data_IF_850281760590
#
_entry.id   IF_850281760590
#
_cell.length_a   1.000
_cell.length_b   1.000
_cell.length_c   1.000
_cell.angle_alpha   90.00
_cell.angle_beta   90.00
_cell.angle_gamma   90.00
#
_symmetry.space_group_name_H-M   'P 1'
#
loop_
_entity.id
_entity.type
_entity.pdbx_description
1 polymer ?
#
# COMPACT_ATOMS: atom_id res chain seq x y z
N UNK A 1 21.81 9.63 46.86
CA UNK A 1 22.20 9.87 45.93
C UNK A 1 21.12 9.26 45.20
N UNK A 2 20.44 9.34 44.04
CA UNK A 2 19.98 9.17 43.08
C UNK A 2 20.15 8.29 42.19
N UNK A 3 19.51 6.97 42.10
CA UNK A 3 19.98 5.73 41.13
C UNK A 3 20.37 6.64 39.79
N UNK A 4 21.71 6.66 38.87
CA UNK A 4 21.84 6.95 37.77
C UNK A 4 20.36 6.69 36.43
N UNK A 5 19.94 5.14 37.06
CA UNK A 5 18.13 4.55 35.99
C UNK A 5 17.48 5.63 36.20
N UNK A 6 17.08 6.22 37.51
CA UNK A 6 16.00 7.17 37.51
C UNK A 6 16.34 8.49 36.46
N UNK A 7 17.48 8.77 36.57
CA UNK A 7 17.77 10.12 35.41
C UNK A 7 17.67 9.65 34.34
N UNK A 8 18.21 8.31 33.31
CA UNK A 8 18.16 8.16 32.25
C UNK A 8 16.38 7.70 32.12
N UNK A 9 15.78 7.33 33.04
CA UNK A 9 14.71 7.21 32.40
C UNK A 9 13.43 8.65 32.62
N UNK A 10 13.97 9.88 33.20
CA UNK A 10 13.54 11.47 33.23
C UNK A 10 13.86 11.94 32.19
N UNK A 11 15.10 11.71 31.48
CA UNK A 11 15.62 12.10 30.28
C UNK A 11 15.14 11.55 29.07
N UNK A 12 14.97 10.55 28.78
CA UNK A 12 13.79 9.57 27.79
C UNK A 12 12.28 10.24 27.96
N UNK A 13 11.56 10.42 28.97
CA UNK A 13 10.20 10.82 29.08
C UNK A 13 10.27 12.65 29.02
N UNK A 14 11.36 13.10 29.06
CA UNK A 14 10.94 14.51 28.71
C UNK A 14 11.53 14.56 26.73
N UNK A 15 12.54 13.77 25.99
CA UNK A 15 12.41 13.62 24.45
C UNK A 15 11.03 13.10 24.15
N UNK A 16 10.61 12.06 24.50
CA UNK A 16 8.67 11.95 24.48
C UNK A 16 8.19 12.36 24.12
N UNK A 17 7.77 13.69 25.09
CA UNK A 17 6.71 14.88 25.05
C UNK A 17 7.26 15.71 24.04
N UNK A 18 8.51 15.78 23.77
CA UNK A 18 8.59 16.91 22.87
C UNK A 18 8.23 16.52 21.35
N UNK A 19 8.00 15.06 21.10
CA UNK A 19 8.36 15.04 19.50
C UNK A 19 6.65 14.41 19.43
N UNK A 20 5.89 14.78 20.59
CA UNK A 20 4.39 14.77 20.45
C UNK A 20 3.62 15.60 20.69
N UNK A 21 4.65 17.35 21.47
CA UNK A 21 4.05 18.37 21.23
C UNK A 21 4.40 19.64 19.70
N UNK A 22 5.36 18.54 19.07
CA UNK A 22 5.39 18.81 17.87
C UNK A 22 4.82 18.43 16.54
N UNK A 23 3.81 17.12 16.52
CA UNK A 23 3.28 16.33 15.70
C UNK A 23 1.89 17.47 16.18
N UNK A 24 1.37 17.92 17.64
CA UNK A 24 0.07 18.24 18.00
C UNK A 24 0.09 20.06 17.34
N UNK A 25 1.08 20.54 17.20
CA UNK A 25 1.23 22.01 16.85
C UNK A 25 1.33 22.45 15.02
N UNK A 26 1.38 21.08 14.86
CA UNK A 26 1.32 21.04 13.27
C UNK A 26 -0.08 21.19 12.67
N UNK A 27 -1.13 21.08 13.22
CA UNK A 27 -2.92 20.85 12.93
C UNK A 27 -3.48 22.69 12.94
N UNK A 28 -2.94 23.43 12.96
CA UNK A 28 -3.32 24.87 13.37
C UNK A 28 -2.96 25.75 12.01
N UNK A 29 -3.56 25.26 10.88
CA UNK A 29 -3.46 26.42 10.03
C UNK A 29 -4.71 25.73 8.83
N UNK A 30 -5.49 26.68 8.24
CA UNK A 30 -5.55 27.29 8.10
C UNK A 30 -7.60 27.95 7.07
N UNK A 31 -8.12 27.89 7.71
CA UNK A 31 -9.97 27.46 6.84
C UNK A 31 -10.30 29.09 6.80
N UNK A 32 -9.41 29.40 5.87
CA UNK A 32 -10.10 31.11 5.15
C UNK A 32 -11.53 30.69 4.32
N UNK A 33 -12.39 30.83 5.34
CA UNK A 33 -13.91 31.18 4.99
C UNK A 33 -13.92 31.65 3.13
N UNK A 34 -14.16 31.74 2.35
CA UNK A 34 -14.89 32.26 0.93
C UNK A 34 -16.32 32.59 1.39
N UNK A 35 -16.60 34.03 1.76
CA UNK A 35 -18.02 34.01 1.99
C UNK A 35 -18.59 34.06 0.43
N UNK A 36 -19.48 32.81 0.14
CA UNK A 36 -20.00 33.20 -1.39
C UNK A 36 -21.09 34.02 -1.29
N UNK A 37 -21.52 35.01 -1.74
CA UNK A 37 -23.35 35.77 -1.60
C UNK A 37 -24.24 34.78 -2.16
N UNK A 38 -25.08 35.23 -1.65
CA UNK A 38 -26.63 34.63 -2.13
C UNK A 38 -26.79 35.65 -3.19
N UNK A 39 -27.38 34.85 -4.46
CA UNK A 39 -28.53 35.56 -5.07
C UNK A 39 -29.33 34.69 -5.72
N UNK A 40 -31.05 34.66 -5.71
CA UNK A 40 -31.92 34.24 -5.50
C UNK A 40 -32.74 33.45 -6.63
N UNK A 41 -33.28 32.33 -6.83
CA UNK A 41 -34.44 31.82 -7.47
C UNK A 41 -35.15 32.39 -8.61
N UNK A 42 -34.85 31.10 -9.83
CA UNK A 42 -36.21 31.12 -10.39
C UNK A 42 -36.70 29.93 -10.30
N UNK A 43 -37.89 29.64 -10.02
CA UNK A 43 -39.34 29.24 -9.81
C UNK A 43 -39.81 28.62 -11.57
N UNK A 44 -40.57 26.98 -11.71
CA UNK A 44 -41.71 27.05 -12.69
C UNK A 44 -40.71 26.19 -13.56
N UNK A 45 -41.12 24.84 -13.91
CA UNK A 45 -42.57 24.14 -13.77
C UNK A 45 -42.49 22.41 -14.00
N UNK A 46 -43.43 22.36 -13.10
CA UNK A 46 -43.64 20.86 -13.15
C UNK A 46 -44.80 21.10 -14.43
N UNK A 47 -45.03 19.38 -14.92
CA UNK A 47 -46.14 19.13 -15.61
C UNK A 47 -46.27 17.65 -15.06
N UNK A 48 -47.75 17.18 -15.42
CA UNK A 48 -48.18 16.27 -14.63
C UNK A 48 -48.74 14.43 -15.45
N UNK A 49 -48.35 13.81 -13.72
CA UNK A 49 -48.72 12.71 -14.59
C UNK A 49 -49.23 11.51 -16.02
N UNK A 50 -48.94 10.39 -16.27
CA UNK A 50 -49.80 9.87 -16.98
C UNK A 50 -49.06 8.26 -16.45
N UNK A 51 -49.85 7.73 -15.81
CA UNK A 51 -49.71 6.10 -15.76
C UNK A 51 -51.00 5.75 -16.87
N UNK A 52 -50.75 4.71 -17.71
CA UNK A 52 -50.95 3.33 -17.26
C UNK A 52 -50.50 2.05 -17.42
N UNK A 53 -51.06 1.12 -16.94
CA UNK A 53 -51.55 -0.40 -17.61
C UNK A 53 -50.24 -1.48 -17.55
N UNK A 54 -50.29 -2.06 -16.49
CA UNK A 54 -49.91 -3.72 -16.04
C UNK A 54 -49.47 -4.57 -17.24
N UNK A 55 -48.04 -5.19 -16.74
CA UNK A 55 -48.11 -6.60 -17.51
C UNK A 55 -47.47 -7.86 -16.59
N UNK A 56 -48.86 -8.26 -16.13
CA UNK A 56 -48.96 -9.66 -15.41
C UNK A 56 -47.33 -10.69 -16.04
N UNK A 57 -46.21 -10.71 -15.47
CA UNK A 57 -45.40 -11.41 -16.07
C UNK A 57 -45.35 -12.55 -15.23
N UNK A 58 -45.94 -13.53 -14.63
CA UNK A 58 -45.65 -14.51 -13.89
C UNK A 58 -44.73 -15.65 -15.37
N UNK A 59 -44.13 -15.41 -14.67
CA UNK A 59 -42.90 -16.82 -15.72
C UNK A 59 -41.77 -17.56 -15.08
N UNK A 60 -41.97 -18.43 -14.20
CA UNK A 60 -41.02 -19.41 -13.73
C UNK A 60 -39.46 -18.99 -13.26
N UNK A 61 -39.23 -18.75 -11.99
CA UNK A 61 -38.15 -18.91 -10.88
C UNK A 61 -37.00 -20.29 -11.38
N UNK A 62 -36.57 -20.17 -12.71
CA UNK A 62 -35.88 -21.29 -12.86
C UNK A 62 -34.75 -21.04 -11.64
N UNK A 63 -34.04 -21.83 -10.63
CA UNK A 63 -32.80 -21.68 -10.43
C UNK A 63 -31.71 -21.14 -10.49
N UNK A 64 -31.51 -20.44 -10.97
CA UNK A 64 -29.84 -20.01 -11.40
C UNK A 64 -29.22 -19.88 -10.04
N UNK A 65 -28.69 -21.36 -10.43
CA UNK A 65 -27.78 -21.64 -10.07
C UNK A 65 -26.22 -20.70 -10.16
N UNK A 66 -26.31 -19.67 -8.85
CA UNK A 66 -25.11 -18.62 -9.36
C UNK A 66 -23.35 -19.86 -9.50
N UNK A 67 -23.49 -19.92 -10.76
CA UNK A 67 -22.07 -20.09 -11.26
C UNK A 67 -21.21 -18.97 -11.13
N UNK A 68 -20.65 -18.30 -10.70
CA UNK A 68 -19.70 -17.04 -10.43
C UNK A 68 -19.31 -18.26 -11.26
N UNK A 69 -18.74 -17.51 -12.74
CA UNK A 69 -17.46 -17.67 -13.25
C UNK A 69 -16.60 -17.47 -12.65
N UNK A 70 -15.78 -18.59 -12.03
CA UNK A 70 -14.39 -18.70 -12.16
C UNK A 70 -13.48 -17.66 -12.13
N UNK A 71 -13.52 -16.53 -11.82
CA UNK A 71 -12.74 -15.43 -12.34
C UNK A 71 -11.77 -15.79 -13.29
N UNK A 72 -11.58 -15.80 -14.18
CA UNK A 72 -10.46 -16.43 -15.11
C UNK A 72 -9.08 -15.67 -14.57
N UNK A 73 -8.40 -15.89 -13.87
CA UNK A 73 -7.40 -15.50 -13.59
C UNK A 73 -6.31 -14.92 -14.89
N UNK A 74 -7.08 -13.94 -15.45
CA UNK A 74 -6.62 -13.08 -16.41
C UNK A 74 -4.74 -12.98 -16.03
N UNK A 75 -3.77 -13.48 -16.94
CA UNK A 75 -2.73 -13.20 -16.78
C UNK A 75 -2.34 -11.29 -16.61
N UNK A 76 -2.11 -10.75 -15.70
CA UNK A 76 -1.81 -9.48 -15.61
C UNK A 76 -1.01 -9.13 -16.66
N UNK A 77 -1.35 -8.54 -17.89
CA UNK A 77 -0.30 -8.27 -18.92
C UNK A 77 0.82 -7.59 -18.34
N UNK A 78 1.72 -7.82 -17.92
CA UNK A 78 2.92 -7.49 -17.32
C UNK A 78 3.53 -6.17 -17.85
N UNK A 79 3.13 -5.94 -18.60
CA UNK A 79 3.14 -4.21 -19.28
C UNK A 79 2.97 -3.46 -18.59
N UNK A 80 2.46 -2.85 -17.74
CA UNK A 80 1.83 -2.23 -16.57
C UNK A 80 3.16 -1.77 -15.54
N UNK A 81 3.85 -3.05 -15.09
CA UNK A 81 4.94 -3.01 -14.29
C UNK A 81 6.30 -3.08 -14.94
N UNK A 82 6.33 -3.21 -16.17
CA UNK A 82 7.42 -2.68 -16.63
C UNK A 82 7.61 -1.23 -16.82
N UNK A 83 5.94 -0.65 -17.65
CA UNK A 83 5.98 0.51 -17.93
C UNK A 83 6.05 1.33 -16.64
N UNK A 84 5.90 1.35 -15.60
CA UNK A 84 5.25 1.89 -14.37
C UNK A 84 7.04 2.08 -14.24
N UNK A 85 7.80 0.41 -13.90
CA UNK A 85 9.36 0.63 -13.85
C UNK A 85 10.64 1.38 -14.16
N UNK A 86 10.19 1.68 -15.59
CA UNK A 86 11.04 2.77 -16.81
C UNK A 86 10.29 4.20 -16.58
N UNK A 87 8.82 4.44 -16.60
CA UNK A 87 8.63 5.48 -16.50
C UNK A 87 9.31 6.75 -16.44
N UNK A 88 9.47 7.70 -16.71
CA UNK A 88 10.51 8.87 -16.41
C UNK A 88 9.26 10.21 -15.91
N UNK A 89 7.91 10.33 -15.87
CA UNK A 89 7.25 10.85 -15.43
C UNK A 89 5.86 10.13 -15.31
N UNK A 90 5.70 10.16 -14.04
CA UNK A 90 4.87 9.39 -13.39
C UNK A 90 3.17 9.80 -13.58
N UNK A 91 3.15 11.58 -13.76
CA UNK A 91 2.17 11.86 -13.81
C UNK A 91 1.72 11.45 -15.50
N UNK A 92 2.39 11.52 -16.39
CA UNK A 92 1.67 11.30 -17.84
C UNK A 92 1.46 9.19 -17.70
N UNK A 93 2.24 9.23 -16.74
CA UNK A 93 2.08 7.22 -16.94
C UNK A 93 0.48 7.40 -16.13
N UNK A 94 0.65 8.02 -14.85
CA UNK A 94 -1.17 7.54 -14.39
C UNK A 94 -2.32 7.91 -15.13
N UNK A 95 -2.28 8.94 -15.93
CA UNK A 95 -2.77 9.55 -16.86
C UNK A 95 -3.57 8.72 -17.89
N UNK A 96 -2.12 7.75 -18.20
CA UNK A 96 -2.42 6.84 -19.63
C UNK A 96 -3.20 5.89 -18.96
N UNK A 97 -2.32 4.88 -17.98
CA UNK A 97 -3.32 3.91 -17.03
C UNK A 97 -4.12 3.48 -16.57
N UNK A 98 -5.03 5.18 -16.04
CA UNK A 98 -5.94 5.08 -15.68
C UNK A 98 -7.24 4.74 -16.59
N UNK A 99 -6.78 4.84 -18.25
CA UNK A 99 -8.03 4.31 -18.88
C UNK A 99 -7.81 3.07 -19.10
N UNK A 100 -7.09 2.41 -18.29
CA UNK A 100 -6.35 0.44 -18.88
C UNK A 100 -7.72 -0.04 -17.52
N UNK A 101 -8.12 -0.03 -17.01
CA UNK A 101 -9.10 -1.36 -15.85
C UNK A 101 -8.69 -2.35 -16.07
N UNK A 102 -8.88 -2.81 -17.54
CA UNK A 102 -9.28 -4.22 -18.13
C UNK A 102 -7.71 -5.11 -17.75
N UNK A 103 -6.79 -4.38 -17.61
CA UNK A 103 -5.37 -4.65 -17.42
C UNK A 103 -4.77 -4.46 -16.02
N UNK A 104 -5.21 -3.72 -15.71
CA UNK A 104 -4.48 -3.12 -13.73
C UNK A 104 -4.17 -1.81 -13.89
N UNK A 105 -4.38 -1.15 -14.63
CA UNK A 105 -3.86 0.02 -15.17
C UNK A 105 -4.52 1.27 -14.04
N UNK A 106 -5.65 1.02 -13.67
CA UNK A 106 -5.94 1.84 -12.31
C UNK A 106 -5.12 1.75 -11.22
N UNK A 107 -4.88 0.23 -10.68
CA UNK A 107 -4.22 -0.24 -9.60
C UNK A 107 -2.42 0.60 -9.80
N UNK A 108 -2.14 0.31 -10.53
CA UNK A 108 -0.88 1.15 -11.38
C UNK A 108 -1.12 2.91 -11.42
N UNK A 109 -1.78 3.52 -11.88
CA UNK A 109 -1.86 4.49 -11.56
C UNK A 109 -2.22 5.20 -10.32
N UNK A 110 -2.91 4.77 -9.45
CA UNK A 110 -3.39 4.73 -8.10
C UNK A 110 -2.11 4.78 -7.27
N UNK A 111 -0.71 4.06 -7.56
CA UNK A 111 0.32 3.66 -6.86
C UNK A 111 1.20 5.44 -7.24
N UNK A 112 1.14 5.05 -8.40
CA UNK A 112 2.21 6.18 -8.70
C UNK A 112 1.64 7.75 -7.98
N UNK A 113 0.36 7.65 -8.58
CA UNK A 113 -0.48 9.26 -7.79
C UNK A 113 0.16 9.08 -6.44
N UNK A 114 -0.07 7.71 -5.35
CA UNK A 114 0.27 7.79 -3.65
C UNK A 114 1.47 8.01 -3.40
N UNK A 115 2.75 7.72 -4.28
CA UNK A 115 3.87 7.69 -4.33
C UNK A 115 4.35 9.77 -4.31
N UNK A 116 3.64 10.13 -5.55
CA UNK A 116 3.98 11.68 -5.88
C UNK A 116 3.17 12.43 -4.58
N UNK A 117 2.05 12.02 -4.21
CA UNK A 117 0.74 12.57 -3.32
C UNK A 117 1.60 13.00 -1.97
N UNK A 118 2.75 12.25 -1.19
CA UNK A 118 2.93 12.79 -0.62
C UNK A 118 4.22 14.00 -0.54
N UNK A 119 4.22 14.42 0.56
CA UNK A 119 5.37 15.46 0.57
C UNK A 119 6.53 15.72 0.25
N UNK A 120 6.67 15.59 -1.02
CA UNK A 120 7.65 15.52 -1.65
C UNK A 120 9.17 16.05 -1.02
N UNK A 121 9.16 17.22 0.00
CA UNK A 121 10.11 18.16 0.05
C UNK A 121 10.47 17.14 1.62
N UNK A 122 9.42 16.58 2.18
CA UNK A 122 9.49 15.45 4.08
C UNK A 122 10.52 14.52 3.38
N UNK A 123 9.86 13.95 1.91
CA UNK A 123 10.48 12.57 1.87
C UNK A 123 12.18 13.21 1.26
N UNK A 124 12.04 14.36 0.13
CA UNK A 124 13.92 14.40 0.23
C UNK A 124 14.39 15.04 1.27
N UNK A 125 14.08 15.53 2.57
CA UNK A 125 14.27 15.75 3.70
C UNK A 125 14.93 14.44 4.89
N UNK A 126 13.89 13.30 4.84
CA UNK A 126 14.54 12.24 5.46
C UNK A 126 15.42 11.52 4.64
N UNK A 127 15.38 11.78 3.05
CA UNK A 127 16.25 10.78 2.16
C UNK A 127 18.13 11.54 2.63
N UNK A 128 18.03 13.13 3.17
CA UNK A 128 19.26 13.85 3.08
C UNK A 128 19.64 13.58 4.78
N UNK A 129 18.71 13.73 5.26
CA UNK A 129 19.28 13.35 6.68
C UNK A 129 19.59 11.63 6.95
N UNK A 130 18.76 10.90 6.31
CA UNK A 130 19.44 9.56 6.48
C UNK A 130 20.88 9.01 5.54
N UNK A 131 21.40 10.25 4.70
CA UNK A 131 22.30 9.89 3.73
C UNK A 131 23.59 10.66 4.46
N UNK A 132 23.24 11.79 5.07
CA UNK A 132 24.18 12.43 5.86
C UNK A 132 24.79 11.57 7.11
N UNK A 133 23.36 10.61 7.56
CA UNK A 133 23.97 9.74 9.10
C UNK A 133 24.52 8.68 8.28
N UNK A 134 24.36 8.38 6.89
CA UNK A 134 25.28 6.81 6.52
C UNK A 134 26.54 7.83 6.30
N UNK A 135 26.69 9.28 5.81
CA UNK A 135 27.97 9.22 5.62
C UNK A 135 28.92 9.25 6.90
N UNK A 136 28.43 10.20 7.77
CA UNK A 136 28.53 10.41 9.43
C UNK A 136 29.53 8.85 9.68
N UNK A 137 28.40 7.68 9.56
CA UNK A 137 29.09 6.64 9.59
C UNK A 137 29.93 5.87 9.40
N UNK A 138 29.71 5.90 7.78
CA UNK A 138 30.75 5.26 7.13
C UNK A 138 31.52 5.78 5.82
N UNK A 139 31.62 6.96 6.17
CA UNK A 139 32.21 7.60 5.49
C UNK A 139 32.00 7.91 4.03
N UNK A 140 31.08 7.37 3.46
CA UNK A 140 30.65 6.99 1.87
C UNK A 140 28.91 6.95 2.05
N UNK A 141 28.54 7.29 0.77
CA UNK A 141 26.99 7.01 0.75
C UNK A 141 27.07 6.20 -0.73
N UNK A 142 25.91 5.14 -0.86
CA UNK A 142 26.47 4.47 -2.44
C UNK A 142 25.27 5.56 -3.52
N UNK A 143 26.11 5.47 -4.58
CA UNK A 143 25.66 6.17 -5.84
C UNK A 143 24.09 5.56 -6.43
N UNK A 144 24.22 4.60 -5.92
CA UNK A 144 22.50 3.55 -6.17
C UNK A 144 21.73 4.51 -5.28
N UNK A 145 21.88 4.38 -4.21
CA UNK A 145 20.98 5.34 -3.10
C UNK A 145 20.54 6.68 -3.52
N UNK A 146 21.83 7.70 -3.81
CA UNK A 146 21.57 9.48 -4.86
C UNK A 146 21.18 9.01 -5.64
N UNK A 147 20.72 8.00 -6.95
CA UNK A 147 20.08 7.77 -7.94
C UNK A 147 18.30 7.45 -7.79
N UNK A 148 18.37 6.67 -6.50
CA UNK A 148 17.58 6.63 -6.62
C UNK A 148 16.09 7.70 -5.88
N UNK A 149 17.14 8.29 -5.06
CA UNK A 149 16.72 9.63 -4.34
C UNK A 149 16.01 10.31 -5.50
N UNK A 150 16.80 10.92 -6.42
CA UNK A 150 16.76 11.53 -7.90
C UNK A 150 16.32 11.31 -8.66
N UNK A 151 16.01 10.08 -8.70
CA UNK A 151 14.61 9.21 -9.74
C UNK A 151 13.47 9.69 -9.34
N UNK A 152 13.06 9.75 -8.21
CA UNK A 152 11.42 9.66 -7.33
C UNK A 152 11.66 10.80 -7.81
N UNK A 153 12.53 12.74 -7.93
CA UNK A 153 12.11 13.57 -7.56
C UNK A 153 11.97 13.86 -9.08
N UNK A 154 12.57 13.48 -10.04
CA UNK A 154 12.33 13.57 -11.42
C UNK A 154 10.82 12.97 -11.94
N UNK A 155 10.55 12.24 -11.28
CA UNK A 155 9.21 11.37 -11.38
C UNK A 155 8.19 11.67 -11.37
N UNK A 156 7.99 12.31 -10.46
CA UNK A 156 7.06 12.83 -9.45
C UNK A 156 7.11 14.52 -9.77
N UNK A 157 8.45 14.85 -10.59
CA UNK A 157 8.14 16.68 -10.68
C UNK A 157 7.47 17.11 -11.84
N UNK A 158 6.69 16.02 -12.30
CA UNK A 158 5.17 16.47 -13.62
C UNK A 158 4.05 17.05 -12.59
N UNK A 159 4.13 16.57 -11.59
CA UNK A 159 2.45 16.66 -10.40
C UNK A 159 2.69 18.74 -10.21
N UNK A 160 1.93 18.86 -10.42
CA UNK A 160 1.69 20.11 -9.81
C UNK A 160 1.30 20.10 -8.12
N UNK A 161 1.24 21.31 -7.42
CA UNK A 161 1.07 20.78 -6.04
C UNK A 161 -0.60 20.35 -5.79
N UNK A 162 -0.70 19.45 -5.04
CA UNK A 162 -2.06 18.64 -4.51
C UNK A 162 -2.67 18.25 -5.81
N UNK A 163 -2.38 18.20 -7.07
CA UNK A 163 -3.08 17.50 -7.93
C UNK A 163 -2.57 15.72 -8.16
N UNK A 164 -1.52 15.31 -7.29
CA UNK A 164 -1.35 13.59 -7.27
C UNK A 164 -2.59 13.35 -6.09
N UNK A 165 -2.94 13.95 -5.12
CA UNK A 165 -3.68 13.65 -4.17
C UNK A 165 -5.27 13.75 -4.75
N UNK A 166 -5.73 14.86 -5.42
CA UNK A 166 -6.81 14.55 -6.23
C UNK A 166 -6.87 13.65 -7.30
N UNK A 167 -5.53 13.40 -8.21
CA UNK A 167 -5.88 12.20 -8.75
C UNK A 167 -6.00 10.94 -8.05
N UNK A 168 -5.40 11.11 -6.68
CA UNK A 168 -5.52 9.60 -6.23
C UNK A 168 -6.89 9.43 -5.79
N UNK A 169 -7.75 10.33 -5.17
CA UNK A 169 -9.25 10.40 -4.97
C UNK A 169 -10.26 10.20 -5.56
N UNK A 170 -9.59 10.09 -7.07
CA UNK A 170 -10.45 10.80 -8.47
C UNK A 170 -10.93 8.94 -8.46
N UNK A 171 -9.26 8.66 -8.22
CA UNK A 171 -9.26 6.75 -9.37
C UNK A 171 -9.47 6.25 -8.11
N UNK A 172 -9.53 6.40 -7.00
CA UNK A 172 -10.99 5.27 -6.20
C UNK A 172 -11.96 5.79 -5.78
N UNK A 173 -12.65 6.68 -6.68
CA UNK A 173 -13.86 6.90 -7.14
C UNK A 173 -14.42 6.03 -7.73
N UNK A 174 -14.07 5.70 -9.40
CA UNK A 174 -13.44 4.98 -10.37
C UNK A 174 -12.91 3.56 -9.81
N UNK A 175 -12.59 3.32 -8.77
CA UNK A 175 -11.96 1.47 -8.51
C UNK A 175 -13.39 1.04 -7.96
N UNK A 176 -14.01 1.60 -7.67
CA UNK A 176 -15.18 1.16 -6.73
C UNK A 176 -16.70 -0.12 -7.86
N UNK A 177 -16.25 0.38 -8.99
CA UNK A 177 -17.01 -0.02 -10.18
C UNK A 177 -16.00 -1.53 -10.60
N UNK A 178 -15.33 -2.32 -9.51
CA UNK A 178 -14.43 -3.13 -9.94
C UNK A 178 -13.75 -3.68 -11.40
N UNK A 179 -13.97 -3.07 -12.33
CA UNK A 179 -13.21 -3.14 -13.09
C UNK A 179 -11.89 -3.45 -12.96
N UNK A 180 -11.37 -2.84 -11.87
CA UNK A 180 -9.39 -3.12 -12.56
C UNK A 180 -9.47 -4.39 -11.73
N UNK A 181 -8.90 -5.92 -12.02
CA UNK A 181 -8.49 -7.31 -11.14
C UNK A 181 -7.35 -6.55 -10.33
N UNK A 182 -6.59 -5.81 -10.37
CA UNK A 182 -5.74 -5.56 -9.16
C UNK A 182 -5.97 -5.63 -7.70
N UNK A 183 -7.11 -3.79 -8.25
CA UNK A 183 -7.50 -3.35 -7.46
C UNK A 183 -8.97 -4.27 -6.51
N UNK A 184 -9.65 -5.49 -7.25
CA UNK A 184 -10.04 -6.35 -6.95
C UNK A 184 -9.88 -7.54 -5.92
N UNK A 185 -8.90 -7.49 -6.47
CA UNK A 185 -7.64 -8.59 -6.00
C UNK A 185 -7.10 -7.90 -4.35
N UNK A 186 -6.36 -6.90 -4.37
CA UNK A 186 -6.12 -6.62 -3.19
C UNK A 186 -7.25 -5.92 -1.88
N UNK A 187 -8.24 -5.44 -2.66
CA UNK A 187 -9.95 -5.27 -1.99
C UNK A 187 -10.45 -6.47 -1.04
N UNK A 188 -10.33 -7.91 -1.81
CA UNK A 188 -10.61 -9.20 -1.84
C UNK A 188 -9.46 -9.39 -0.58
N UNK A 189 -8.58 -9.09 -0.21
CA UNK A 189 -7.26 -9.97 0.67
C UNK A 189 -7.77 -8.92 1.86
N UNK A 190 -8.46 -7.06 2.03
CA UNK A 190 -8.54 -6.37 3.12
C UNK A 190 -9.96 -6.40 3.80
N UNK A 191 -10.83 -7.10 2.84
CA UNK A 191 -11.87 -7.57 3.87
C UNK A 191 -11.85 -8.80 4.32
N UNK A 192 -11.38 -10.31 3.50
CA UNK A 192 -11.14 -11.19 4.29
C UNK A 192 -10.61 -10.73 5.55
N UNK A 193 -9.37 -10.42 5.05
CA UNK A 193 -8.74 -10.03 6.79
C UNK A 193 -9.34 -9.01 8.23
N UNK A 194 -10.48 -8.42 7.49
CA UNK A 194 -10.87 -7.58 7.90
C UNK A 194 -12.49 -8.82 9.00
N UNK A 195 -12.50 -9.42 8.51
CA UNK A 195 -13.92 -10.91 8.87
C UNK A 195 -12.61 -12.07 9.39
N UNK A 196 -11.51 -12.20 9.38
CA UNK A 196 -10.79 -12.95 10.31
C UNK A 196 -11.11 -14.52 9.77
N UNK A 197 -11.08 -14.41 8.72
CA UNK A 197 -11.44 -15.62 7.82
C UNK A 197 -9.36 -16.03 7.26
N UNK A 198 -9.72 -17.61 7.94
CA UNK A 198 -8.38 -17.80 7.32
C UNK A 198 -8.35 -18.42 5.82
N UNK A 199 -9.55 -18.84 5.59
CA UNK A 199 -9.48 -19.70 4.39
C UNK A 199 -9.90 -18.60 3.18
N UNK A 200 -10.47 -17.53 3.60
CA UNK A 200 -10.55 -16.38 2.84
C UNK A 200 -8.98 -15.54 2.13
N UNK A 201 -8.24 -15.35 3.53
CA UNK A 201 -7.15 -14.54 3.33
C UNK A 201 -6.24 -15.52 2.75
N UNK A 202 -6.35 -17.03 2.92
CA UNK A 202 -5.56 -18.00 2.05
C UNK A 202 -5.88 -18.13 -0.06
N UNK A 203 -7.27 -18.33 0.35
CA UNK A 203 -7.77 -18.01 -1.27
C UNK A 203 -7.24 -16.44 -1.76
N UNK A 204 -7.50 -15.01 -0.88
CA UNK A 204 -7.33 -14.36 -1.54
C UNK A 204 -5.60 -14.05 -2.06
N UNK A 205 -4.90 -14.32 -1.32
CA UNK A 205 -3.34 -14.16 -1.59
C UNK A 205 -2.74 -15.38 -2.38
N UNK A 206 -3.72 -16.53 -2.81
CA UNK A 206 -3.60 -17.47 -3.69
C UNK A 206 -3.85 -16.43 -5.04
N UNK A 207 -4.60 -15.85 -4.99
CA UNK A 207 -5.16 -14.74 -6.41
C UNK A 207 -4.19 -14.01 -6.63
N UNK A 208 -4.16 -13.15 -5.64
CA UNK A 208 -2.81 -12.06 -5.47
C UNK A 208 -1.56 -13.20 -6.51
N UNK A 209 -0.93 -13.98 -6.38
CA UNK A 209 0.39 -14.81 -6.46
C UNK A 209 -0.14 -15.52 -7.94
N UNK A 210 -1.39 -15.40 -7.98
CA UNK A 210 -1.61 -15.59 -9.45
C UNK A 210 -1.58 -14.93 -10.62
N UNK A 211 -1.88 -13.49 -10.08
CA UNK A 211 -1.55 -12.11 -11.13
C UNK A 211 0.04 -12.24 -11.54
N UNK A 212 0.68 -13.02 -10.74
CA UNK A 212 2.38 -12.58 -11.26
C UNK A 212 3.10 -11.17 -10.79
N UNK A 213 1.68 -10.53 -10.19
CA UNK A 213 2.10 -8.94 -10.14
C UNK A 213 3.39 -8.57 -8.76
N UNK A 214 4.64 -8.42 -8.87
CA UNK A 214 5.04 -7.95 -7.84
C UNK A 214 4.97 -6.84 -7.28
N UNK A 215 4.58 -5.71 -7.78
CA UNK A 215 4.22 -4.56 -7.24
C UNK A 215 2.87 -4.64 -6.02
N UNK A 216 1.93 -5.21 -7.03
CA UNK A 216 0.46 -6.15 -5.71
C UNK A 216 0.96 -6.29 -4.36
N UNK A 217 1.94 -7.49 -4.62
CA UNK A 217 2.26 -8.07 -3.35
C UNK A 217 2.86 -6.95 -2.44
N UNK A 218 3.90 -6.47 -2.69
CA UNK A 218 4.38 -5.11 -2.34
C UNK A 218 3.50 -3.60 -1.42
N UNK A 219 2.59 -3.55 -2.23
CA UNK A 219 1.81 -2.29 -2.23
C UNK A 219 1.11 -2.40 -0.74
N UNK A 220 0.69 -1.06 -0.83
CA UNK A 220 0.48 -1.07 1.28
C UNK A 220 0.62 -2.30 2.44
N UNK A 221 1.81 -2.93 1.78
CA UNK A 221 2.70 -3.94 2.89
C UNK A 221 1.47 -5.23 2.38
N UNK A 222 0.45 -5.75 1.44
CA UNK A 222 -0.25 -6.34 1.56
C UNK A 222 0.39 -8.02 1.85
N UNK A 223 1.60 -8.34 1.48
CA UNK A 223 2.12 -9.86 1.46
C UNK A 223 2.50 -9.63 3.60
N UNK A 224 2.98 -8.19 3.72
CA UNK A 224 3.08 -8.39 5.29
C UNK A 224 1.94 -8.32 5.85
N UNK A 225 0.70 -7.81 5.71
CA UNK A 225 -0.90 -8.34 6.41
C UNK A 225 -1.59 -9.38 5.92
N UNK A 226 -0.93 -10.25 4.73
CA UNK A 226 -1.12 -11.76 4.73
C UNK A 226 -0.54 -12.25 5.87
N UNK A 227 0.81 -12.11 5.82
CA UNK A 227 1.89 -13.32 6.94
C UNK A 227 1.37 -12.59 8.10
N UNK A 228 0.73 -11.74 8.66
CA UNK A 228 0.23 -11.24 10.41
C UNK A 228 -0.80 -11.59 10.82
N UNK A 229 -1.34 -12.22 9.54
CA UNK A 229 -2.62 -12.80 9.85
C UNK A 229 -2.95 -14.45 11.04
N UNK A 230 -3.08 -14.18 12.00
CA UNK A 230 -3.62 -14.98 13.26
C UNK A 230 -2.68 -15.12 14.13
N UNK A 231 -2.09 -14.23 14.52
CA UNK A 231 -1.00 -14.62 15.72
C UNK A 231 -2.35 -15.04 16.73
N UNK A 232 -2.07 -16.81 17.32
CA UNK A 232 -2.73 -17.09 18.48
C UNK A 232 -3.05 -16.22 19.52
N UNK A 233 -2.56 -15.18 20.13
CA UNK A 233 -2.55 -14.13 20.77
C UNK A 233 -2.65 -13.05 20.10
N UNK A 234 -3.65 -11.73 20.37
CA UNK A 234 -4.18 -10.72 19.52
C UNK A 234 -2.58 -9.77 20.17
N UNK A 235 -1.89 -9.87 21.18
CA UNK A 235 -1.07 -9.47 21.47
C UNK A 235 0.20 -9.81 21.01
N UNK A 236 0.63 -10.75 20.33
CA UNK A 236 1.41 -11.45 19.90
C UNK A 236 1.52 -10.66 18.11
N UNK A 237 2.72 -10.03 18.04
CA UNK A 237 2.92 -9.32 16.85
C UNK A 237 3.72 -10.30 15.81
N UNK A 238 3.45 -11.44 15.57
CA UNK A 238 4.32 -12.67 14.59
C UNK A 238 3.88 -12.32 13.10
N UNK A 239 4.74 -12.67 12.05
CA UNK A 239 4.89 -13.01 10.94
C UNK A 239 4.87 -14.61 11.09
N UNK A 240 3.99 -15.11 10.03
CA UNK A 240 3.98 -16.27 9.48
C UNK A 240 4.70 -16.31 8.63
N UNK A 241 6.12 -17.07 7.73
CA UNK A 241 6.40 -17.48 6.75
C UNK A 241 7.07 -19.25 6.65
N UNK A 242 7.00 -20.30 5.83
CA UNK A 242 7.58 -20.75 5.35
C UNK A 242 7.42 -22.05 6.59
N UNK A 243 6.27 -21.91 7.65
CA UNK A 243 6.13 -23.08 8.68
C UNK A 243 6.75 -22.39 10.01
N UNK A 244 7.30 -21.36 9.62
CA UNK A 244 7.91 -20.41 11.13
C UNK A 244 6.86 -19.57 11.41
N UNK A 245 6.87 -18.88 12.65
CA UNK A 245 6.38 -17.56 13.44
C UNK A 245 7.80 -16.50 13.36
N UNK A 246 7.90 -15.37 13.08
CA UNK A 246 8.94 -14.76 13.31
C UNK A 246 8.11 -13.35 14.00
N UNK A 247 8.66 -13.58 14.99
CA UNK A 247 8.45 -11.93 16.24
C UNK A 247 8.86 -10.64 15.68
N UNK A 248 7.80 -9.92 15.60
CA UNK A 248 8.00 -8.44 14.79
C UNK A 248 9.23 -8.00 15.67
N UNK A 249 8.99 -8.29 17.19
CA UNK A 249 10.45 -6.86 17.79
C UNK A 249 11.79 -8.21 18.23
N UNK A 250 11.83 -9.33 17.46
CA UNK A 250 13.14 -10.24 17.52
C UNK A 250 13.90 -9.65 16.39
N UNK A 251 15.39 -9.88 16.46
CA UNK A 251 16.03 -9.68 15.23
C UNK A 251 15.94 -10.33 14.16
N UNK A 252 14.82 -11.49 13.65
CA UNK A 252 14.75 -12.10 13.19
C UNK A 252 13.39 -11.94 12.42
N UNK A 253 11.97 -11.22 12.56
CA UNK A 253 11.45 -10.19 12.53
C UNK A 253 11.41 -8.89 11.81
N UNK A 254 12.74 -8.47 12.62
CA UNK A 254 13.28 -7.21 12.29
C UNK A 254 13.85 -7.72 10.83
N UNK A 255 14.46 -8.39 10.69
CA UNK A 255 14.80 -8.68 9.31
C UNK A 255 13.77 -9.16 8.71
N UNK A 256 13.10 -9.60 8.63
CA UNK A 256 12.22 -9.94 7.91
C UNK A 256 11.33 -8.92 7.18
N UNK A 257 10.76 -8.06 8.31
CA UNK A 257 10.13 -6.31 8.15
C UNK A 257 11.29 -6.36 6.88
N UNK A 258 12.20 -5.56 7.55
CA UNK A 258 13.81 -5.01 6.73
C UNK A 258 13.37 -5.39 5.26
N UNK A 259 13.39 -7.08 5.36
CA UNK A 259 13.93 -7.70 3.82
C UNK A 259 13.00 -7.03 3.26
N UNK A 260 11.43 -7.44 3.53
CA UNK A 260 10.64 -7.21 2.68
C UNK A 260 10.34 -5.67 2.21
N UNK A 261 10.52 -4.82 3.13
CA UNK A 261 11.12 -3.11 2.92
C UNK A 261 11.76 -2.59 2.28
N UNK A 262 13.30 -3.68 1.76
CA UNK A 262 14.72 -3.26 1.36
C UNK A 262 14.50 -3.94 -0.28
N UNK A 263 13.09 -3.61 -0.83
CA UNK A 263 13.51 -3.41 -2.02
C UNK A 263 13.43 -1.62 -1.52
N UNK A 264 13.31 -1.27 -0.88
CA UNK A 264 13.82 0.48 -0.90
C UNK A 264 14.55 1.22 0.10
N UNK A 265 14.55 0.41 1.12
CA UNK A 265 15.91 1.26 1.74
C UNK A 265 17.12 0.13 3.06
N UNK A 266 18.18 0.50 2.80
CA UNK A 266 18.85 -0.28 3.65
C UNK A 266 19.29 0.76 4.66
N UNK A 267 18.85 -0.05 5.87
CA UNK A 267 19.42 0.31 7.34
C UNK A 267 20.99 0.23 7.69
N UNK A 268 21.55 1.32 8.06
CA UNK A 268 22.49 1.57 8.82
C UNK A 268 23.20 0.71 9.88
N UNK A 269 23.89 -0.47 10.05
CA UNK A 269 24.38 -0.70 11.00
C UNK A 269 24.12 -2.44 11.29
N UNK A 270 23.61 -3.29 10.73
CA UNK A 270 23.26 -4.83 10.47
C UNK A 270 24.79 -5.23 10.41
N UNK A 271 25.18 -6.68 11.48
CA UNK A 271 26.39 -7.18 11.12
C UNK A 271 26.27 -7.99 9.80
N UNK A 272 27.89 -8.51 9.51
CA UNK A 272 27.52 -9.00 7.90
C UNK A 272 26.69 -10.54 8.30
N UNK A 273 26.92 -11.22 9.72
CA UNK A 273 25.83 -12.77 9.38
C UNK A 273 24.77 -11.99 9.28
N UNK A 274 24.15 -10.99 10.27
CA UNK A 274 22.88 -10.90 9.88
C UNK A 274 22.65 -10.51 8.45
N UNK A 275 23.65 -9.57 7.81
CA UNK A 275 23.12 -9.64 6.05
C UNK A 275 22.93 -10.52 5.80
N UNK A 276 23.30 -12.14 5.72
CA UNK A 276 23.45 -13.21 5.28
C UNK A 276 22.25 -13.71 4.76
N UNK A 277 21.83 -13.95 6.76
CA UNK A 277 20.42 -13.98 6.92
C UNK A 277 19.36 -13.56 6.37
N UNK A 278 19.45 -12.64 6.19
CA UNK A 278 19.08 -11.56 5.39
C UNK A 278 18.64 -12.05 3.83
N UNK A 279 19.88 -11.60 3.35
CA UNK A 279 19.65 -12.46 2.16
C UNK A 279 19.50 -13.69 1.74
N UNK A 280 19.61 -15.30 2.78
CA UNK A 280 19.03 -16.03 2.27
C UNK A 280 17.46 -16.12 2.37
N UNK A 281 17.10 -15.28 3.24
CA UNK A 281 15.68 -15.05 3.67
C UNK A 281 14.48 -14.82 2.23
N UNK A 282 14.84 -13.37 2.30
CA UNK A 282 14.21 -12.86 1.08
C UNK A 282 14.27 -14.12 -0.25
N UNK A 283 15.61 -14.58 -0.90
CA UNK A 283 15.71 -15.38 -1.64
C UNK A 283 14.65 -16.69 -1.42
N UNK A 284 14.48 -17.13 -0.30
CA UNK A 284 13.34 -18.31 -0.02
C UNK A 284 12.03 -17.45 -0.38
N UNK A 285 11.90 -15.99 0.16
CA UNK A 285 10.57 -15.38 -0.28
C UNK A 285 10.28 -15.47 -1.79
N UNK A 286 11.31 -14.66 -2.67
CA UNK A 286 11.91 -14.60 -3.76
C UNK A 286 10.82 -15.80 -4.65
N UNK A 287 11.46 -17.09 -4.03
CA UNK A 287 11.42 -18.07 -4.88
C UNK A 287 10.05 -18.63 -3.89
N UNK A 288 9.45 -18.16 -3.39
CA UNK A 288 7.76 -18.40 -2.93
C UNK A 288 7.52 -18.47 -3.60
N UNK A 289 7.37 -16.83 -4.01
CA UNK A 289 6.68 -15.93 -4.84
C UNK A 289 6.02 -16.39 -6.19
N UNK A 290 7.71 -16.45 -6.92
CA UNK A 290 7.88 -17.28 -7.97
C UNK A 290 6.88 -18.63 -8.14
N UNK A 291 6.87 -19.54 -7.19
CA UNK A 291 6.48 -20.63 -7.16
C UNK A 291 5.30 -20.59 -7.11
N UNK A 292 5.01 -19.71 -6.35
CA UNK A 292 2.85 -19.44 -5.94
C UNK A 292 2.63 -20.14 -4.53
N UNK A 293 3.94 -20.18 -3.94
CA UNK A 293 3.28 -20.90 -3.30
C UNK A 293 2.77 -20.36 -1.73
N UNK A 294 1.31 -20.60 -1.33
CA UNK A 294 0.84 -20.05 -0.77
C UNK A 294 0.30 -20.25 0.82
N UNK A 295 1.10 -21.65 0.74
CA UNK A 295 1.38 -22.10 2.44
C UNK A 295 2.72 -21.75 2.96
N UNK A 296 3.69 -21.23 1.94
CA UNK A 296 4.62 -20.40 2.97
C UNK A 296 4.01 -19.04 3.34
N UNK A 297 3.06 -18.21 2.99
CA UNK A 297 2.53 -17.12 3.36
C UNK A 297 1.36 -16.66 4.43
N UNK A 298 0.77 -17.97 4.72
CA UNK A 298 -0.22 -18.17 5.51
C UNK A 298 -0.40 -19.25 6.21
N UNK A 299 -0.44 -19.08 7.61
CA UNK A 299 -0.43 -20.43 8.89
C UNK A 299 -1.54 -21.13 8.32
N UNK A 300 -1.14 -22.70 8.38
CA UNK A 300 -2.25 -23.81 8.31
C UNK A 300 -3.15 -23.50 9.38
N UNK A 301 -4.44 -23.20 9.16
CA UNK A 301 -5.65 -23.09 10.36
C UNK A 301 -5.47 -24.25 11.20
#
# INVERSE_FOLDING_TARGET
MKSHKQMVLAVGLAAVAVVIGVQLMSDTRSTSHIEATLTPSMRMNEPPASTPAGVDRSILAAPAALSSPAASAVPADNDWQRTFATARDWRAFALAAKNHPESGGRFYAIHAANLCARDNLSIQQIAQAGQAKQLTATGTVSNERLALTDSWVTRCGAFVPAEAGELVDSLRALAKDGADPLLVARQTLLDAKKRSDATEVRESVRRMLATGDSLLLSADDLLMLAMSFQPKNPNERSYWFDGKSYDVFDASGDALMLKMRTQYLQSPGASPDRFLQVLALADKVRGAIQARNVDAFVRPG
#
